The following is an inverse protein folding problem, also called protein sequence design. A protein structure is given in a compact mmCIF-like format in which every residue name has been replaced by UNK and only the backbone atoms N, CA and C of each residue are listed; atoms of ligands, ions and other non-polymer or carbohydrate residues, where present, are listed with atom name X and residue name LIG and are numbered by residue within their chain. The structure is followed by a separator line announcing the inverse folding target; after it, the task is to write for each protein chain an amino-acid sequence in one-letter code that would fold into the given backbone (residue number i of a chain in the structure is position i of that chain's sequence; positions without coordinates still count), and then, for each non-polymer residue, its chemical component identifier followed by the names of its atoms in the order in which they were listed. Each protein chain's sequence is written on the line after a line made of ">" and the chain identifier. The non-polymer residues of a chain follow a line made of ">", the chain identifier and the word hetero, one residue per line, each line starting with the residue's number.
data_IF_838590220719
#
_entry.id   IF_838590220719
#
_cell.length_a   1.000
_cell.length_b   1.000
_cell.length_c   1.000
_cell.angle_alpha   90.00
_cell.angle_beta   90.00
_cell.angle_gamma   90.00
#
_symmetry.space_group_name_H-M   'P 1'
#
loop_
_entity.id
_entity.type
_entity.pdbx_description
1 polymer ?
#
# COMPACT_ATOMS: atom_id res chain seq x y z
N UNK A 1 -0.65 -1.39 -2.66
CA UNK A 1 0.34 -0.84 -1.49
C UNK A 1 0.67 0.91 -1.80
N UNK A 2 0.32 1.62 -2.17
CA UNK A 2 0.16 2.99 -2.93
C UNK A 2 0.64 3.93 -0.85
N UNK A 3 1.36 4.76 -1.19
CA UNK A 3 1.20 6.19 0.20
C UNK A 3 -0.23 6.63 0.30
N UNK A 4 -0.49 7.13 0.99
CA UNK A 4 -1.65 8.10 1.75
C UNK A 4 -1.76 9.07 0.52
N UNK A 5 -0.16 9.66 0.65
CA UNK A 5 -0.09 10.84 0.07
C UNK A 5 -0.36 10.91 -1.52
N UNK A 6 0.43 10.14 -2.09
CA UNK A 6 0.35 9.12 -3.38
C UNK A 6 -1.21 9.13 -3.80
N UNK A 7 -2.14 8.27 -2.91
CA UNK A 7 -3.64 8.29 -3.05
C UNK A 7 -4.65 9.65 -3.44
N UNK A 8 -4.50 10.48 -2.11
CA UNK A 8 -5.10 11.30 -2.06
C UNK A 8 -5.06 12.76 -3.51
N UNK A 9 -3.63 12.56 -3.92
CA UNK A 9 -3.14 12.88 -5.49
C UNK A 9 -4.04 12.21 -6.92
N UNK A 10 -4.14 11.61 -6.72
CA UNK A 10 -4.86 10.77 -7.64
C UNK A 10 -6.15 11.72 -8.64
N UNK A 11 -5.82 11.90 -9.61
CA UNK A 11 -6.43 12.64 -11.54
C UNK A 11 -6.74 12.19 -12.10
N UNK A 12 -7.15 12.41 -13.28
CA UNK A 12 -7.24 12.02 -14.43
C UNK A 12 -5.98 11.83 -15.42
N UNK A 13 -5.11 12.74 -14.95
CA UNK A 13 -4.13 13.15 -15.54
C UNK A 13 -2.96 11.67 -15.45
N UNK A 14 -3.09 11.20 -14.20
CA UNK A 14 -2.40 10.23 -13.66
C UNK A 14 -2.64 8.64 -13.84
N UNK A 15 -4.05 8.89 -13.82
CA UNK A 15 -4.55 7.77 -13.81
C UNK A 15 -4.21 6.95 -15.44
N UNK A 16 -3.43 5.50 -15.44
CA UNK A 16 -2.92 4.79 -17.15
C UNK A 16 -4.02 3.71 -17.20
N UNK A 17 -4.19 3.07 -18.03
CA UNK A 17 -4.71 1.93 -18.58
C UNK A 17 -3.63 0.82 -17.48
N UNK A 18 -4.08 -0.06 -16.69
CA UNK A 18 -3.08 -1.07 -15.52
C UNK A 18 -2.30 0.03 -14.79
N UNK A 19 -2.21 1.58 -14.59
CA UNK A 19 -1.20 1.92 -13.50
C UNK A 19 -1.23 3.49 -12.71
N UNK A 20 -1.09 3.60 -11.77
CA UNK A 20 -1.00 5.04 -11.48
C UNK A 20 0.33 6.18 -11.50
N UNK A 21 0.51 7.12 -12.33
CA UNK A 21 1.49 7.60 -12.32
C UNK A 21 1.94 8.55 -11.15
N UNK A 22 2.96 8.29 -9.84
CA UNK A 22 2.74 9.09 -8.89
C UNK A 22 3.79 10.07 -8.33
N UNK A 23 3.72 11.20 -7.79
CA UNK A 23 4.94 11.56 -7.38
C UNK A 23 5.70 11.46 -5.82
N UNK A 24 7.04 10.40 -5.86
CA UNK A 24 7.22 9.63 -4.47
C UNK A 24 8.67 10.89 -4.19
N UNK A 25 9.13 10.45 -2.71
CA UNK A 25 10.06 11.64 -2.63
C UNK A 25 11.22 11.33 -3.20
N UNK A 26 11.67 10.21 -4.17
CA UNK A 26 12.67 10.67 -4.74
C UNK A 26 12.46 10.84 -6.37
N UNK A 27 11.42 11.19 -7.00
CA UNK A 27 10.79 11.17 -8.28
C UNK A 27 9.34 10.71 -8.46
N UNK A 28 9.05 10.79 -9.87
CA UNK A 28 7.98 9.79 -10.02
C UNK A 28 8.31 8.15 -9.87
N UNK A 29 7.40 7.44 -9.83
CA UNK A 29 7.42 6.35 -9.72
C UNK A 29 5.73 5.57 -10.50
N UNK A 30 5.87 4.46 -10.83
CA UNK A 30 4.73 3.94 -11.23
C UNK A 30 3.75 2.88 -9.93
N UNK A 31 2.72 2.99 -9.70
CA UNK A 31 1.93 2.18 -9.08
C UNK A 31 0.99 1.12 -10.20
N UNK A 32 1.27 -0.05 -9.48
CA UNK A 32 0.34 -0.99 -10.52
C UNK A 32 -1.23 -0.61 -9.61
N UNK A 33 -2.26 -1.03 -10.55
CA UNK A 33 -3.61 -0.78 -10.18
C UNK A 33 -4.24 -2.47 -10.43
N UNK A 34 -4.57 -3.16 -9.52
CA UNK A 34 -4.80 -4.64 -9.85
C UNK A 34 -6.98 -4.23 -10.39
N UNK A 35 -7.42 -5.35 -10.41
CA UNK A 35 -8.07 -5.33 -11.10
C UNK A 35 -9.43 -4.44 -10.04
N UNK A 36 -9.77 -4.74 -9.09
CA UNK A 36 -10.38 -4.06 -7.75
C UNK A 36 -9.81 -2.96 -8.10
N UNK A 37 -8.86 -2.30 -7.72
CA UNK A 37 -8.82 -0.86 -7.70
C UNK A 37 -8.84 0.13 -9.46
N UNK A 38 -8.39 -0.90 -10.58
CA UNK A 38 -9.38 -0.34 -11.81
C UNK A 38 -10.78 -0.53 -11.96
N UNK A 39 -11.88 -1.38 -11.36
CA UNK A 39 -13.12 -1.06 -11.26
C UNK A 39 -13.61 -0.04 -10.07
N UNK A 40 -12.83 0.21 -8.85
CA UNK A 40 -13.43 1.34 -8.40
C UNK A 40 -13.04 2.58 -9.07
N UNK A 41 -12.01 2.82 -9.78
CA UNK A 41 -11.54 3.45 -10.64
C UNK A 41 -12.62 4.54 -11.96
N UNK A 42 -13.00 3.11 -11.77
CA UNK A 42 -14.14 3.09 -13.53
C UNK A 42 -15.66 3.21 -12.64
N UNK A 43 -15.84 2.97 -11.60
CA UNK A 43 -17.19 3.22 -11.38
C UNK A 43 -17.69 4.61 -10.50
N UNK A 44 -16.64 4.97 -10.09
CA UNK A 44 -16.49 6.16 -9.14
C UNK A 44 -15.68 7.20 -9.29
N UNK A 45 -16.59 8.57 -9.69
CA UNK A 45 -16.50 9.93 -9.73
C UNK A 45 -14.93 10.06 -8.91
N UNK A 46 -13.47 10.77 -9.42
CA UNK A 46 -12.41 10.90 -8.32
C UNK A 46 -13.26 11.73 -7.43
N UNK A 47 -12.03 11.31 -6.62
CA UNK A 47 -12.30 11.99 -4.79
C UNK A 47 -11.32 13.26 -5.00
N UNK A 48 -11.63 14.39 -4.54
CA UNK A 48 -10.77 15.57 -3.81
C UNK A 48 -11.25 15.43 -2.14
N UNK A 49 -10.41 14.78 -1.62
CA UNK A 49 -10.69 14.79 -0.33
C UNK A 49 -9.10 15.42 0.86
N UNK A 50 -9.53 16.46 1.33
CA UNK A 50 -8.14 16.70 2.63
C UNK A 50 -7.71 15.93 3.09
N UNK A 51 -6.18 15.98 3.79
CA UNK A 51 -5.66 15.18 4.22
C UNK A 51 -6.41 14.73 5.64
N UNK A 52 -7.13 16.03 6.26
CA UNK A 52 -8.14 16.00 7.61
C UNK A 52 -9.45 15.08 7.42
N UNK A 53 -9.98 15.11 6.15
CA UNK A 53 -11.23 14.46 5.88
C UNK A 53 -10.71 13.28 6.19
N UNK A 54 -9.55 12.61 4.74
CA UNK A 54 -8.82 11.22 5.02
C UNK A 54 -8.63 10.39 6.32
N UNK A 55 -8.17 11.59 7.21
CA UNK A 55 -8.02 11.04 8.49
C UNK A 55 -9.00 11.10 9.58
N UNK A 56 -9.69 11.74 9.39
CA UNK A 56 -11.23 11.41 10.45
C UNK A 56 -12.21 10.22 9.93
N UNK A 57 -12.27 10.08 8.41
CA UNK A 57 -12.91 9.35 7.98
C UNK A 57 -12.57 7.72 8.26
N UNK A 58 -11.16 7.52 8.32
CA UNK A 58 -10.64 6.79 8.31
C UNK A 58 -10.63 6.46 9.75
N UNK A 59 -10.71 7.35 10.92
CA UNK A 59 -10.54 6.63 12.40
C UNK A 59 -11.68 6.59 12.82
N UNK A 60 -12.88 7.40 11.93
CA UNK A 60 -14.20 7.07 12.19
C UNK A 60 -14.84 5.54 11.92
N UNK A 61 -14.31 5.25 10.50
CA UNK A 61 -14.59 3.63 10.23
C UNK A 61 -13.61 2.89 11.10
N UNK A 62 -12.35 3.05 11.64
CA UNK A 62 -11.74 2.18 12.27
C UNK A 62 -12.42 1.75 13.46
N UNK A 63 -13.35 3.07 14.27
CA UNK A 63 -13.53 2.59 15.96
C UNK A 63 -15.12 1.76 15.45
N UNK A 64 -15.82 2.12 14.42
CA UNK A 64 -16.88 1.41 13.69
C UNK A 64 -16.87 0.25 13.75
N UNK A 65 -15.76 -0.46 12.92
CA UNK A 65 -15.23 -1.84 13.00
C UNK A 65 -14.14 -2.48 14.08
N UNK A 66 -14.72 -1.39 15.45
CA UNK A 66 -13.85 -2.43 16.35
C UNK A 66 -12.58 -2.19 16.83
N UNK A 67 -11.58 -2.05 15.66
CA UNK A 67 -10.05 -1.53 15.05
C UNK A 67 -9.27 -0.73 16.19
N UNK A 68 -8.97 -1.04 17.21
CA UNK A 68 -8.65 -0.24 18.06
C UNK A 68 -7.06 0.37 17.69
N UNK A 69 -6.17 -1.05 17.66
CA UNK A 69 -4.50 -0.46 17.05
C UNK A 69 -4.41 0.01 15.08
N UNK A 70 -5.36 -0.14 15.06
CA UNK A 70 -5.10 -0.34 13.28
C UNK A 70 -4.92 1.52 12.61
N UNK A 71 -3.64 1.59 12.16
CA UNK A 71 -3.34 3.06 11.25
C UNK A 71 -3.32 3.11 9.93
N UNK A 72 -3.83 3.95 9.18
CA UNK A 72 -4.13 4.02 7.63
C UNK A 72 -2.85 3.51 7.05
N UNK A 73 -1.79 3.30 7.89
CA UNK A 73 -0.05 2.76 6.89
C UNK A 73 -0.51 1.49 7.03
N UNK A 74 -0.93 0.85 8.01
CA UNK A 74 -0.71 -0.78 7.95
C UNK A 74 -1.76 -1.44 6.51
N UNK A 75 -2.62 -0.68 6.17
CA UNK A 75 -3.04 -1.23 4.82
C UNK A 75 -1.84 -1.20 4.06
N UNK A 76 -0.71 -0.73 3.62
CA UNK A 76 0.34 -0.57 3.14
C UNK A 76 1.36 -1.50 3.01
N UNK A 77 1.22 -1.56 5.08
CA UNK A 77 2.07 -2.89 5.32
C UNK A 77 1.30 -4.38 4.81
N UNK A 78 0.04 -4.15 5.28
CA UNK A 78 -0.07 -5.67 4.76
C UNK A 78 -0.32 -6.26 3.26
N UNK A 79 -0.55 -5.16 2.66
CA UNK A 79 0.06 -4.90 1.12
C UNK A 79 1.21 -6.02 1.25
N UNK A 80 2.12 -5.44 1.66
CA UNK A 80 3.36 -5.39 1.39
C UNK A 80 3.63 -7.29 2.38
N UNK A 81 3.12 -7.69 3.14
CA UNK A 81 3.37 -8.48 4.07
C UNK A 81 2.32 -9.64 3.45
N UNK A 82 1.36 -9.46 2.56
CA UNK A 82 0.48 -10.43 2.34
C UNK A 82 1.49 -11.15 0.80
N UNK A 83 1.65 -10.19 0.02
CA UNK A 83 2.58 -10.67 -0.93
C UNK A 83 4.35 -11.16 -0.81
N UNK A 84 5.01 -11.24 0.20
CA UNK A 84 5.61 -11.91 0.81
C UNK A 84 5.20 -13.33 1.31
N UNK A 85 4.21 -13.47 2.06
CA UNK A 85 3.11 -14.32 2.30
C UNK A 85 3.51 -15.76 1.28
N UNK A 86 2.83 -15.04 0.14
CA UNK A 86 2.49 -15.66 -1.15
C UNK A 86 3.86 -16.22 -1.66
N UNK A 87 5.24 -16.04 -1.60
CA UNK A 87 6.41 -16.26 -1.80
C UNK A 87 6.82 -15.10 -2.95
N UNK A 88 6.31 -14.01 -2.85
CA UNK A 88 7.15 -12.81 -4.18
C UNK A 88 8.54 -12.34 -3.24
N UNK A 89 9.40 -12.12 -4.31
CA UNK A 89 10.68 -11.79 -3.99
C UNK A 89 10.71 -11.00 -3.21
N UNK A 90 11.74 -10.11 -2.21
CA UNK A 90 11.39 -8.87 -1.12
C UNK A 90 11.98 -8.04 -1.72
N UNK A 91 12.53 -7.99 -2.82
CA UNK A 91 13.72 -7.25 -3.77
C UNK A 91 12.20 -6.87 -4.69
N UNK A 92 11.37 -7.28 -5.18
CA UNK A 92 10.36 -7.08 -6.18
C UNK A 92 9.09 -6.44 -5.28
N UNK A 93 8.78 -6.82 -4.36
CA UNK A 93 7.87 -6.12 -3.14
C UNK A 93 8.59 -5.27 -2.24
N UNK A 94 9.69 -4.88 -2.60
CA UNK A 94 10.10 -3.47 -2.35
C UNK A 94 10.15 -2.16 -3.26
N UNK A 95 10.25 -3.18 -4.62
CA UNK A 95 9.85 -1.89 -5.90
C UNK A 95 8.56 -1.78 -5.88
N UNK A 96 7.75 -2.94 -5.59
CA UNK A 96 6.12 -2.30 -5.69
C UNK A 96 5.57 -1.12 -4.94
N UNK A 97 6.33 -1.30 -3.52
CA UNK A 97 6.12 -0.56 -2.78
C UNK A 97 6.91 1.05 -2.70
N UNK A 98 7.83 0.54 -3.49
CA UNK A 98 8.73 2.07 -4.09
C UNK A 98 9.78 2.46 -2.85
N UNK A 99 10.18 1.71 -2.03
CA UNK A 99 11.00 2.02 -1.04
C UNK A 99 12.88 1.76 -1.97
N UNK A 100 13.18 3.52 -1.58
CA UNK A 100 14.58 3.38 -2.16
C UNK A 100 15.81 2.51 -1.85
N UNK A 101 15.79 1.49 -0.75
CA UNK A 101 16.27 0.55 -0.80
C UNK A 101 15.29 -0.62 -0.19
N UNK A 102 16.20 -2.00 -0.29
CA UNK A 102 15.43 -3.09 0.24
C UNK A 102 15.21 -3.19 1.40
N UNK A 103 16.72 -3.37 1.39
CA UNK A 103 16.93 -2.99 3.30
C UNK A 103 15.43 -2.39 4.05
N UNK A 104 15.01 -1.35 3.70
CA UNK A 104 13.61 -0.88 4.40
C UNK A 104 12.68 -1.59 4.35
N UNK A 105 12.26 -2.52 3.45
CA UNK A 105 11.81 -3.21 3.17
C UNK A 105 12.07 -4.58 4.18
N UNK A 106 13.08 -5.38 4.29
CA UNK A 106 13.44 -6.13 5.37
C UNK A 106 13.16 -5.64 6.64
N UNK A 107 13.39 -4.48 7.21
CA UNK A 107 13.45 -3.85 8.57
C UNK A 107 12.11 -3.85 9.04
N UNK A 108 11.20 -3.71 8.13
CA UNK A 108 9.50 -3.96 8.15
C UNK A 108 9.01 -5.40 7.98
N UNK A 109 9.39 -6.15 7.60
CA UNK A 109 8.71 -7.40 7.10
C UNK A 109 9.19 -8.86 7.69
N UNK A 110 10.88 -8.61 7.76
CA UNK A 110 11.49 -9.52 7.96
C UNK A 110 11.19 -10.35 9.63
N UNK A 111 11.19 -9.44 10.25
CA UNK A 111 10.64 -9.71 11.95
C UNK A 111 9.86 -10.54 12.21
N UNK A 112 8.82 -10.20 11.10
CA UNK A 112 7.46 -11.20 10.94
C UNK A 112 7.26 -12.47 10.13
N UNK A 113 8.15 -12.63 9.27
CA UNK A 113 8.47 -13.79 9.00
C UNK A 113 8.87 -14.71 9.53
N UNK A 114 9.61 -14.36 10.58
CA UNK A 114 10.58 -15.12 11.60
C UNK A 114 9.44 -16.02 12.86
N UNK A 115 8.63 -15.14 12.98
CA UNK A 115 7.03 -15.44 13.81
C UNK A 115 6.26 -16.37 13.29
N UNK A 116 6.43 -16.66 11.63
CA UNK A 116 5.99 -17.88 10.80
C UNK A 116 6.53 -19.13 10.20
N UNK A 117 8.02 -19.05 10.78
CA UNK A 117 8.91 -20.07 10.28
C UNK A 117 8.40 -21.50 11.00
N UNK A 118 7.73 -22.58 10.26
CA UNK A 118 7.52 -23.87 10.58
C UNK A 118 8.42 -24.57 11.15
N UNK A 119 9.17 -25.57 12.04
CA UNK A 119 10.28 -26.36 12.07
C UNK A 119 10.23 -26.87 10.53
N UNK A 120 11.82 -26.51 10.17
CA UNK A 120 12.39 -26.66 8.66
C UNK A 120 13.20 -27.81 8.97
N UNK A 121 13.73 -29.07 8.25
CA UNK A 121 14.11 -30.24 8.17
C UNK A 121 15.74 -29.59 7.37
N UNK A 122 16.65 -29.69 7.84
CA UNK A 122 18.24 -29.40 6.85
C UNK A 122 18.57 -30.18 5.82
#
# INVERSE_FOLDING_TARGET
>A
GARSGEIRAISRDNVKDGYLVVNGKSGKRIVKLNTQAREILDTNELWDYTVNYVQLTWSRNRKRLGFHDARFHDLRRTFGYNLIKQGRPIYEVSKLLGHSSVTTTERHYAPLLTTEIDDFVL
#
